data_IF_568693176452
#
_entry.id   IF_568693176452
#
_cell.length_a   1.000
_cell.length_b   1.000
_cell.length_c   1.000
_cell.angle_alpha   90.00
_cell.angle_beta   90.00
_cell.angle_gamma   90.00
#
_symmetry.space_group_name_H-M   'P 1'
#
loop_
_entity.id
_entity.type
_entity.pdbx_description
1 polymer ?
#
# COMPACT_ATOMS: atom_id res chain seq x y z
N UNK A 1 21.86 38.51 -6.37
CA UNK A 1 22.31 36.79 -6.31
C UNK A 1 21.39 35.52 -5.64
N UNK A 2 20.65 36.04 -5.01
CA UNK A 2 19.36 35.45 -4.20
C UNK A 2 18.76 34.67 -4.72
N UNK A 3 19.00 34.25 -5.68
CA UNK A 3 18.04 33.79 -6.71
C UNK A 3 18.29 32.37 -6.94
N UNK A 4 19.44 31.55 -6.84
CA UNK A 4 19.81 30.54 -7.09
C UNK A 4 20.05 29.49 -5.93
N UNK A 5 19.94 29.74 -4.54
CA UNK A 5 20.22 29.32 -3.85
C UNK A 5 18.65 28.51 -3.14
N UNK A 6 17.40 28.90 -4.28
CA UNK A 6 16.40 28.81 -4.50
C UNK A 6 15.63 27.44 -5.17
N UNK A 7 17.07 27.15 -5.63
CA UNK A 7 16.69 25.73 -6.76
C UNK A 7 16.91 24.47 -6.05
N UNK A 8 17.69 24.48 -4.87
CA UNK A 8 17.46 23.34 -4.34
C UNK A 8 17.07 22.84 -3.73
N UNK A 9 15.34 22.29 -4.43
CA UNK A 9 14.04 21.64 -3.65
C UNK A 9 14.92 20.67 -3.48
N UNK A 10 14.55 20.49 -1.89
CA UNK A 10 14.87 19.53 -1.08
C UNK A 10 14.61 18.01 -1.13
N UNK A 11 15.14 17.32 -1.96
CA UNK A 11 14.90 15.63 -2.08
C UNK A 11 13.69 15.51 -0.98
N UNK A 12 12.45 15.22 -1.54
CA UNK A 12 11.12 15.01 -0.61
C UNK A 12 11.44 13.83 -0.06
N UNK A 13 11.20 13.18 1.34
CA UNK A 13 11.16 12.01 1.88
C UNK A 13 9.80 11.61 1.37
N UNK A 14 9.57 10.18 0.48
CA UNK A 14 8.50 9.36 0.37
C UNK A 14 7.77 9.72 1.68
N UNK A 15 6.56 9.93 1.63
CA UNK A 15 5.21 10.00 2.82
C UNK A 15 4.73 8.71 2.66
N UNK A 16 4.30 8.61 4.30
CA UNK A 16 3.54 7.07 4.40
C UNK A 16 3.87 6.50 5.67
N UNK A 17 2.71 5.62 6.24
CA UNK A 17 3.32 5.04 7.77
C UNK A 17 3.30 3.50 7.24
N UNK A 18 4.60 2.53 7.13
CA UNK A 18 4.77 1.65 6.74
C UNK A 18 4.08 0.44 7.99
N UNK A 19 3.67 1.39 9.65
CA UNK A 19 3.22 0.44 10.61
C UNK A 19 1.78 0.21 10.50
N UNK A 20 0.77 1.38 9.94
CA UNK A 20 -0.50 1.13 9.86
C UNK A 20 -0.52 -0.18 8.57
N UNK A 21 0.12 0.13 7.36
CA UNK A 21 0.25 -0.87 6.17
C UNK A 21 0.11 -2.07 6.77
N UNK A 22 1.26 -2.72 7.81
CA UNK A 22 1.40 -4.05 8.33
C UNK A 22 0.15 -4.19 9.13
N UNK A 23 -0.25 -3.29 9.77
CA UNK A 23 -1.43 -3.35 11.05
C UNK A 23 -2.83 -3.90 9.96
N UNK A 24 -3.17 -3.01 8.76
CA UNK A 24 -3.90 -3.78 8.14
C UNK A 24 -3.81 -4.85 7.37
N UNK A 25 -2.25 -5.48 6.89
CA UNK A 25 -1.79 -6.77 6.38
C UNK A 25 -1.87 -7.95 7.77
N UNK A 26 -2.39 -7.56 8.76
CA UNK A 26 -2.34 -8.48 9.65
C UNK A 26 -3.55 -8.70 10.06
N UNK A 27 -4.43 -7.55 9.69
CA UNK A 27 -6.30 -7.31 10.40
C UNK A 27 -6.85 -8.37 8.82
N UNK A 28 -5.87 -8.52 7.67
CA UNK A 28 -6.60 -9.08 6.28
C UNK A 28 -6.15 -10.59 7.07
N UNK A 29 -5.39 -10.95 7.38
CA UNK A 29 -4.71 -12.34 7.83
C UNK A 29 -5.55 -13.08 8.76
N UNK A 30 -5.88 -11.87 9.98
CA UNK A 30 -6.34 -12.25 10.88
C UNK A 30 -8.49 -12.83 10.49
N UNK A 31 -8.57 -12.13 9.39
CA UNK A 31 -10.17 -12.09 9.14
C UNK A 31 -9.81 -13.47 7.91
N UNK A 32 -9.02 -13.55 7.35
CA UNK A 32 -8.83 -15.21 6.33
C UNK A 32 -8.70 -16.02 7.43
N UNK A 33 -8.00 -16.08 8.37
CA UNK A 33 -7.95 -17.35 9.37
C UNK A 33 -9.11 -17.62 10.26
N UNK A 34 -9.92 -16.61 10.62
CA UNK A 34 -10.91 -16.58 11.24
C UNK A 34 -12.51 -17.55 10.09
N UNK A 35 -12.18 -16.76 8.99
CA UNK A 35 -12.99 -17.32 7.85
C UNK A 35 -12.94 -18.48 7.47
N UNK A 36 -11.38 -18.82 7.49
CA UNK A 36 -11.37 -20.50 7.57
C UNK A 36 -12.08 -21.27 8.93
N UNK A 37 -11.25 -20.84 9.95
CA UNK A 37 -11.66 -21.19 11.24
C UNK A 37 -13.75 -21.72 10.82
N UNK A 38 -14.42 -20.58 10.28
CA UNK A 38 -15.91 -21.15 10.61
C UNK A 38 -16.01 -21.66 9.58
N UNK A 39 -15.30 -21.60 8.65
CA UNK A 39 -15.74 -22.28 6.94
C UNK A 39 -15.45 -23.40 6.96
N UNK A 40 -14.68 -23.76 7.97
CA UNK A 40 -14.48 -25.36 8.39
C UNK A 40 -15.33 -25.74 8.96
N UNK A 41 -16.90 -25.11 9.49
CA UNK A 41 -17.59 -25.50 10.16
C UNK A 41 -19.14 -26.35 9.27
N UNK A 42 -18.57 -25.42 7.86
CA UNK A 42 -19.40 -26.04 6.79
C UNK A 42 -19.91 -27.21 6.95
N UNK A 43 -19.22 -28.16 6.12
CA UNK A 43 -19.49 -29.57 6.06
C UNK A 43 -19.88 -30.47 7.28
N UNK A 44 -19.45 -30.07 8.86
CA UNK A 44 -20.19 -30.86 10.03
C UNK A 44 -21.42 -30.03 10.15
N UNK A 45 -21.54 -28.55 9.90
CA UNK A 45 -23.09 -27.70 10.61
C UNK A 45 -24.35 -28.48 9.33
N UNK A 46 -23.85 -28.36 8.36
CA UNK A 46 -24.87 -28.96 7.16
C UNK A 46 -25.21 -30.36 7.54
N UNK A 47 -24.42 -31.28 7.70
CA UNK A 47 -24.58 -32.62 8.04
C UNK A 47 -25.05 -32.93 9.84
N UNK A 48 -24.94 -32.02 10.80
CA UNK A 48 -25.18 -31.94 12.06
C UNK A 48 -27.08 -31.42 11.93
N UNK A 49 -27.24 -29.83 10.90
CA UNK A 49 -28.35 -29.48 10.82
C UNK A 49 -29.67 -30.43 10.14
N UNK A 50 -28.81 -31.62 9.28
CA UNK A 50 -29.89 -32.52 8.24
C UNK A 50 -30.22 -33.76 9.30
N UNK A 51 -29.42 -33.84 10.48
CA UNK A 51 -29.94 -34.72 11.76
C UNK A 51 -31.37 -34.61 12.45
N UNK A 52 -31.69 -32.76 12.70
CA UNK A 52 -32.34 -32.57 13.58
C UNK A 52 -33.38 -31.67 13.55
N UNK A 53 -32.95 -31.37 11.39
CA UNK A 53 -34.22 -30.55 10.89
C UNK A 53 -34.48 -30.91 9.80
N UNK A 54 -35.82 -31.04 9.67
CA UNK A 54 -36.38 -31.68 7.79
C UNK A 54 -37.29 -30.76 7.11
N UNK A 55 -37.76 -31.10 6.23
CA UNK A 55 -38.67 -30.32 5.52
C UNK A 55 -37.96 -29.47 4.53
N UNK A 56 -38.66 -28.18 3.77
CA UNK A 56 -38.25 -27.87 2.28
C UNK A 56 -38.02 -26.56 2.81
N UNK A 57 -38.27 -25.98 4.46
CA UNK A 57 -37.04 -24.99 4.69
C UNK A 57 -36.02 -25.34 4.78
N UNK A 58 -35.46 -26.31 5.64
CA UNK A 58 -34.17 -27.16 5.96
C UNK A 58 -33.43 -27.16 4.71
N UNK A 59 -33.84 -27.66 3.12
CA UNK A 59 -33.53 -27.73 1.97
C UNK A 59 -32.70 -26.62 1.99
N UNK A 60 -33.64 -25.28 1.78
CA UNK A 60 -33.46 -24.20 0.94
C UNK A 60 -32.46 -23.61 2.16
N UNK A 61 -32.58 -23.60 3.91
CA UNK A 61 -31.02 -22.74 4.68
C UNK A 61 -29.93 -23.58 4.10
N UNK A 62 -29.72 -25.38 3.65
CA UNK A 62 -28.83 -25.93 3.31
C UNK A 62 -28.08 -25.12 1.85
N UNK A 63 -28.98 -25.00 1.18
CA UNK A 63 -28.66 -24.98 -0.46
C UNK A 63 -27.82 -22.92 0.16
N UNK A 64 -28.51 -22.14 0.96
CA UNK A 64 -27.94 -20.96 0.89
C UNK A 64 -27.04 -21.30 1.48
N UNK A 65 -26.73 -22.15 2.77
CA UNK A 65 -25.13 -22.21 3.23
C UNK A 65 -24.35 -22.52 2.45
N UNK A 66 -24.39 -23.59 1.74
CA UNK A 66 -23.44 -24.10 0.44
C UNK A 66 -22.96 -23.09 -0.40
N UNK A 67 -23.95 -22.24 -0.72
CA UNK A 67 -23.41 -21.18 -1.63
C UNK A 67 -22.64 -19.95 -0.75
N UNK A 68 -23.19 -20.08 0.67
CA UNK A 68 -21.87 -18.80 1.66
C UNK A 68 -21.02 -19.13 1.58
N UNK A 69 -20.90 -20.58 1.81
CA UNK A 69 -19.36 -20.59 1.77
C UNK A 69 -18.86 -21.57 0.65
N UNK A 70 -19.14 -21.26 -0.74
CA UNK A 70 -18.83 -21.61 -2.05
C UNK A 70 -17.71 -20.41 -2.10
N UNK A 71 -18.62 -19.18 -1.54
CA UNK A 71 -18.27 -17.84 -1.93
C UNK A 71 -16.93 -17.68 -0.92
N UNK A 72 -16.88 -17.80 -0.01
CA UNK A 72 -15.98 -17.30 1.34
C UNK A 72 -14.98 -18.30 1.05
N UNK A 73 -14.92 -19.87 0.61
CA UNK A 73 -13.79 -20.54 0.26
C UNK A 73 -13.07 -19.69 -0.82
N UNK A 74 -13.74 -19.08 -1.38
CA UNK A 74 -13.04 -18.36 -3.00
C UNK A 74 -12.24 -17.36 -2.48
N UNK A 75 -13.10 -15.98 -1.62
CA UNK A 75 -12.55 -15.17 -0.91
C UNK A 75 -11.33 -15.07 -0.22
N UNK A 76 -11.62 -15.98 0.73
CA UNK A 76 -10.17 -15.83 1.89
C UNK A 76 -8.99 -16.32 1.66
N UNK A 77 -8.53 -17.11 0.04
CA UNK A 77 -7.16 -17.29 0.20
C UNK A 77 -6.77 -15.59 -1.03
N UNK A 78 -7.47 -15.02 -1.28
CA UNK A 78 -7.54 -13.56 -1.71
C UNK A 78 -6.95 -12.85 -0.85
N UNK A 79 -7.67 -12.69 -0.27
CA UNK A 79 -7.37 -11.88 1.57
C UNK A 79 -5.97 -12.01 2.10
N UNK A 80 -5.74 -13.54 2.34
CA UNK A 80 -4.21 -13.55 2.17
C UNK A 80 -3.35 -13.24 0.86
N UNK A 81 -3.61 -13.29 0.23
CA UNK A 81 -2.74 -12.81 -1.02
C UNK A 81 -2.73 -11.20 -0.97
N UNK A 82 -3.34 -10.45 -0.93
CA UNK A 82 -3.27 -9.22 -0.52
C UNK A 82 -2.68 -9.05 0.57
N UNK A 83 -2.98 -9.28 1.88
CA UNK A 83 -2.24 -9.14 3.10
C UNK A 83 -0.85 -9.48 2.34
N UNK A 84 -0.35 -10.28 1.87
CA UNK A 84 1.70 -10.34 1.40
C UNK A 84 1.46 -9.09 0.62
N UNK A 85 0.69 -8.99 -0.28
CA UNK A 85 1.23 -7.60 -1.12
C UNK A 85 1.55 -6.07 -0.30
N UNK A 86 0.41 -6.18 0.74
CA UNK A 86 0.56 -4.94 1.87
C UNK A 86 1.98 -5.05 2.09
N UNK A 87 2.16 -5.86 2.66
CA UNK A 87 3.69 -6.08 3.38
C UNK A 87 4.61 -6.01 3.15
N UNK A 88 5.13 -5.99 0.76
CA UNK A 88 5.95 -5.92 0.69
C UNK A 88 5.71 -4.41 -0.03
N UNK A 89 4.37 -3.73 0.25
CA UNK A 89 4.45 -2.78 -0.01
C UNK A 89 5.40 -1.63 1.15
N UNK A 90 4.90 -2.15 2.29
CA UNK A 90 5.63 -1.56 3.54
C UNK A 90 6.64 -1.76 3.82
N UNK A 91 7.56 -2.74 2.83
CA UNK A 91 8.95 -3.15 3.03
C UNK A 91 9.72 -2.03 2.33
N UNK A 92 9.25 -1.64 0.80
CA UNK A 92 9.09 -0.90 -0.23
C UNK A 92 9.76 0.38 0.46
N UNK A 93 8.79 0.63 1.02
CA UNK A 93 8.38 2.04 1.69
C UNK A 93 9.11 2.27 2.78
N UNK A 94 9.57 1.47 3.88
CA UNK A 94 10.67 1.92 4.59
C UNK A 94 12.18 1.19 3.79
N UNK A 95 12.14 1.04 2.54
CA UNK A 95 13.58 0.79 2.25
C UNK A 95 13.53 2.48 1.12
N UNK A 96 12.76 2.34 0.40
CA UNK A 96 12.71 4.14 0.01
C UNK A 96 12.82 5.10 0.92
N UNK A 97 11.72 4.95 1.81
CA UNK A 97 12.56 6.15 3.21
C UNK A 97 14.10 6.59 3.42
N UNK A 98 14.59 5.01 3.38
CA UNK A 98 16.04 5.26 4.08
C UNK A 98 16.75 5.66 2.94
N UNK A 99 16.71 4.86 1.97
CA UNK A 99 17.33 5.34 0.35
C UNK A 99 17.38 6.64 0.60
N UNK A 100 16.30 7.66 0.24
CA UNK A 100 15.90 8.94 0.18
C UNK A 100 16.36 10.02 0.96
N UNK A 101 16.70 9.36 2.08
CA UNK A 101 17.24 9.99 3.27
C UNK A 101 19.24 10.11 2.78
N UNK A 102 18.96 8.50 2.83
CA UNK A 102 20.84 8.74 2.43
C UNK A 102 20.88 8.87 0.80
N UNK A 103 20.40 9.63 0.05
CA UNK A 103 20.85 10.03 -1.28
C UNK A 103 20.33 11.63 -0.77
N UNK A 104 19.27 12.22 -0.01
CA UNK A 104 19.39 13.67 0.68
C UNK A 104 21.27 13.77 1.52
N UNK A 105 21.24 13.05 2.41
CA UNK A 105 22.52 13.45 2.77
C UNK A 105 23.72 13.39 2.06
N UNK A 106 24.04 12.61 0.93
CA UNK A 106 24.92 12.80 -0.16
C UNK A 106 24.65 13.73 -0.79
N UNK A 107 23.64 14.76 -1.08
CA UNK A 107 23.32 15.78 -1.83
C UNK A 107 24.14 17.39 -1.19
N UNK A 108 23.46 16.72 0.38
CA UNK A 108 24.45 18.11 1.47
C UNK A 108 25.63 18.03 1.67
N UNK A 109 26.10 16.67 1.54
CA UNK A 109 27.45 16.69 2.09
C UNK A 109 28.13 17.07 0.23
N UNK A 110 27.83 16.73 -0.74
CA UNK A 110 27.90 17.73 -1.77
C UNK A 110 28.09 19.24 -1.67
N UNK A 111 26.87 19.67 -1.24
CA UNK A 111 27.04 21.64 -1.33
C UNK A 111 27.78 21.62 -0.23
N UNK A 112 27.56 21.13 0.98
CA UNK A 112 28.85 21.73 1.93
C UNK A 112 30.21 21.42 1.48
N UNK A 113 30.57 20.00 0.64
CA UNK A 113 32.06 19.87 0.36
C UNK A 113 32.35 21.14 -0.30
N UNK A 114 31.71 21.79 -1.62
CA UNK A 114 31.75 22.40 -2.73
C UNK A 114 32.12 24.09 -1.46
N UNK A 115 31.55 24.03 -0.38
CA UNK A 115 31.89 25.29 0.37
C UNK A 115 32.99 25.28 0.71
N UNK A 116 32.78 24.00 1.53
CA UNK A 116 34.84 23.94 2.29
C UNK A 116 35.72 24.46 0.68
N UNK A 117 35.40 23.47 -0.09
CA UNK A 117 36.26 23.96 -1.32
C UNK A 117 36.75 25.56 -1.92
N UNK A 118 35.12 25.75 -2.00
CA UNK A 118 35.66 27.80 -2.26
C UNK A 118 36.03 28.42 -1.06
N UNK A 119 36.10 27.97 0.00
CA UNK A 119 36.37 28.57 1.30
C UNK A 119 38.28 29.00 0.81
N UNK A 120 38.53 27.61 1.03
CA UNK A 120 39.89 27.13 0.64
C UNK A 120 40.44 28.06 -0.76
N UNK A 121 40.21 28.09 -1.21
CA UNK A 121 40.49 28.19 -2.67
C UNK A 121 40.47 29.93 -2.25
N UNK A 122 39.47 30.89 -1.87
CA UNK A 122 39.45 32.32 -1.37
C UNK A 122 40.57 32.17 -0.66
N UNK A 123 41.18 31.43 -0.06
CA UNK A 123 42.43 31.68 1.36
C UNK A 123 43.56 32.33 1.04
N UNK A 124 43.58 30.81 -0.09
CA UNK A 124 44.97 29.99 -0.76
C UNK A 124 45.03 30.52 -2.40
N UNK A 125 44.47 31.07 -2.49
CA UNK A 125 44.77 31.53 -4.20
C UNK A 125 45.28 32.69 -4.69
N UNK A 126 46.94 32.97 -5.24
CA UNK A 126 47.59 33.96 -5.28
C UNK A 126 47.10 34.64 -6.57
N UNK A 127 46.57 33.66 -7.77
CA UNK A 127 46.46 34.38 -9.25
C UNK A 127 44.96 33.92 -9.51
N UNK A 128 44.49 35.39 -10.22
CA UNK A 128 43.08 35.30 -10.47
C UNK A 128 42.76 34.41 -11.58
N UNK A 129 43.66 33.99 -12.20
CA UNK A 129 43.30 32.69 -13.36
C UNK A 129 43.31 31.52 -12.86
N UNK A 130 44.01 30.91 -12.39
CA UNK A 130 43.64 29.76 -11.98
C UNK A 130 43.12 29.82 -10.45
N UNK A 131 42.48 30.47 -9.90
CA UNK A 131 41.49 30.39 -8.80
C UNK A 131 39.82 30.46 -9.91
N UNK A 132 39.83 31.32 -10.45
CA UNK A 132 38.98 30.77 -11.79
C UNK A 132 38.65 29.69 -12.21
N UNK A 133 39.59 29.04 -12.83
CA UNK A 133 39.66 27.69 -13.20
C UNK A 133 39.23 26.52 -12.12
N UNK A 134 39.84 26.93 -11.05
CA UNK A 134 39.66 26.20 -9.74
C UNK A 134 38.07 26.28 -8.95
N UNK A 135 37.98 27.55 -9.57
CA UNK A 135 36.40 27.62 -8.68
C UNK A 135 35.38 27.04 -9.90
N UNK A 136 35.45 27.27 -10.93
CA UNK A 136 34.82 26.90 -12.18
C UNK A 136 34.83 25.31 -12.13
N UNK A 137 36.14 24.44 -11.88
CA UNK A 137 35.89 23.26 -11.55
C UNK A 137 35.02 22.70 -10.36
N UNK A 138 35.13 23.01 -9.33
CA UNK A 138 34.50 22.93 -7.98
C UNK A 138 32.89 23.16 -8.35
N UNK A 139 32.92 23.94 -9.26
CA UNK A 139 31.44 23.86 -9.46
C UNK A 139 30.69 22.98 -9.96
N UNK A 140 31.72 22.03 -11.58
CA UNK A 140 30.87 21.50 -12.02
C UNK A 140 31.07 19.92 -11.42
N UNK A 141 32.13 19.90 -10.23
CA UNK A 141 31.91 18.42 -9.63
C UNK A 141 30.68 18.73 -8.90
N UNK A 142 30.34 19.92 -8.23
CA UNK A 142 29.03 20.12 -7.05
C UNK A 142 28.03 19.16 -8.04
N UNK A 143 28.03 20.35 -9.29
CA UNK A 143 26.60 19.54 -10.04
C UNK A 143 26.56 18.59 -11.00
N UNK A 144 27.53 18.34 -10.98
CA UNK A 144 27.46 16.20 -11.39
C UNK A 144 26.75 15.78 -10.22
N UNK A 145 27.37 15.79 -8.95
CA UNK A 145 27.06 15.08 -7.46
C UNK A 145 25.87 15.38 -7.35
N UNK A 146 25.23 16.33 -7.65
CA UNK A 146 23.49 16.95 -7.60
C UNK A 146 22.84 16.31 -8.27
N UNK A 147 23.55 15.88 -9.52
CA UNK A 147 22.64 15.17 -10.87
C UNK A 147 21.98 13.70 -10.64
N UNK A 148 23.73 13.55 -10.13
CA UNK A 148 23.72 11.90 -9.71
C UNK A 148 22.56 11.65 -8.92
N UNK A 149 22.44 12.36 -7.38
CA UNK A 149 21.60 12.46 -6.34
C UNK A 149 20.20 12.70 -6.89
N UNK A 150 20.02 13.20 -7.71
CA UNK A 150 19.01 13.05 -8.47
C UNK A 150 18.19 12.39 -9.11
N UNK A 151 19.19 11.76 -9.70
CA UNK A 151 19.32 10.51 -10.86
C UNK A 151 18.58 9.20 -9.79
N UNK A 152 19.71 9.02 -8.55
CA UNK A 152 19.67 8.13 -7.72
C UNK A 152 17.81 8.37 -6.83
N UNK A 153 17.58 9.73 -6.44
CA UNK A 153 16.22 9.73 -6.10
C UNK A 153 14.90 9.19 -6.74
N UNK A 154 14.95 9.53 -8.37
CA UNK A 154 14.35 9.01 -9.15
C UNK A 154 14.08 7.68 -8.97
N UNK A 155 15.33 7.15 -9.38
CA UNK A 155 15.06 5.92 -9.17
C UNK A 155 14.51 5.11 -8.08
N UNK A 156 14.44 5.64 -6.83
CA UNK A 156 13.97 5.09 -5.33
C UNK A 156 12.50 5.28 -5.75
N UNK A 157 12.01 6.74 -6.24
CA UNK A 157 10.56 6.74 -6.20
C UNK A 157 9.98 5.67 -7.90
N UNK A 158 10.41 5.73 -8.07
CA UNK A 158 10.20 4.40 -9.73
C UNK A 158 9.80 3.25 -8.91
N UNK A 159 10.97 2.96 -8.58
CA UNK A 159 10.59 1.47 -7.42
C UNK A 159 9.55 1.48 -6.05
N UNK A 160 9.63 2.55 -5.60
CA UNK A 160 8.39 2.78 -4.82
C UNK A 160 6.47 2.81 -5.88
N UNK A 161 6.99 3.34 -6.44
CA UNK A 161 5.55 3.36 -7.48
C UNK A 161 5.31 1.95 -8.10
N UNK A 162 6.31 1.41 -8.77
CA UNK A 162 6.11 0.36 -9.24
C UNK A 162 5.91 -0.90 -7.90
N UNK A 163 6.13 -0.57 -6.56
CA UNK A 163 5.62 -1.50 -5.58
C UNK A 163 4.39 -1.10 -5.35
N UNK A 164 4.19 0.65 -5.23
CA UNK A 164 2.34 0.61 -5.03
C UNK A 164 1.45 0.33 -6.05
N UNK A 165 2.04 0.09 -7.66
CA UNK A 165 1.06 -0.13 -8.44
C UNK A 165 0.99 -1.75 -8.58
N UNK A 166 1.76 -2.47 -7.80
CA UNK A 166 1.51 -4.37 -8.16
C UNK A 166 0.43 -3.83 -6.45
N UNK A 167 0.75 -3.51 -5.73
CA UNK A 167 0.50 -3.88 -4.56
C UNK A 167 -1.34 -3.04 -4.70
N UNK A 168 -1.97 -2.34 -5.20
CA UNK A 168 -3.27 -1.73 -5.53
C UNK A 168 -3.53 -2.62 -6.75
N UNK A 169 -2.93 -3.23 -8.11
CA UNK A 169 -3.54 -4.63 -8.68
C UNK A 169 -3.86 -5.59 -8.08
N UNK A 170 -3.24 -6.14 -6.47
CA UNK A 170 -3.39 -7.05 -5.95
C UNK A 170 -5.27 -6.79 -5.00
N UNK A 171 -5.12 -5.68 -4.64
CA UNK A 171 -6.21 -5.48 -3.78
C UNK A 171 -7.51 -4.52 -4.99
N UNK A 172 -7.18 -4.45 -6.31
CA UNK A 172 -8.17 -4.99 -7.47
C UNK A 172 -8.74 -6.33 -7.43
N UNK A 173 -7.75 -7.01 -7.31
CA UNK A 173 -8.51 -8.47 -8.13
C UNK A 173 -9.17 -9.24 -7.10
N UNK A 174 -9.06 -8.53 -5.25
CA UNK A 174 -9.61 -9.04 -4.50
C UNK A 174 -11.34 -8.60 -4.49
N UNK A 175 -10.93 -7.35 -4.99
CA UNK A 175 -12.71 -6.51 -5.11
C UNK A 175 -13.56 -7.36 -6.65
N UNK A 176 -12.65 -7.35 -7.50
CA UNK A 176 -13.15 -8.16 -8.38
C UNK A 176 -13.60 -9.65 -7.80
N UNK A 177 -12.91 -10.55 -7.57
CA UNK A 177 -13.21 -11.58 -6.74
C UNK A 177 -14.35 -11.69 -5.98
N UNK A 178 -14.92 -10.66 -5.31
CA UNK A 178 -15.64 -10.24 -4.57
C UNK A 178 -17.39 -10.03 -5.22
N UNK A 179 -16.80 -9.31 -6.47
CA UNK A 179 -18.41 -8.66 -7.14
C UNK A 179 -18.99 -9.72 -8.06
N UNK A 180 -18.10 -10.72 -8.67
CA UNK A 180 -18.53 -11.71 -10.05
C UNK A 180 -19.38 -11.88 -9.88
N UNK A 181 -20.34 -12.06 -8.61
CA UNK A 181 -21.59 -13.08 -8.63
C UNK A 181 -23.02 -11.83 -7.53
N UNK A 182 -22.86 -10.59 -7.57
CA UNK A 182 -24.00 -9.92 -7.34
C UNK A 182 -25.19 -9.85 -8.36
N UNK A 183 -24.47 -9.76 -9.62
CA UNK A 183 -25.21 -9.47 -10.46
C UNK A 183 -26.50 -10.98 -11.04
N UNK A 184 -26.14 -11.97 -10.79
CA UNK A 184 -26.59 -13.02 -11.41
C UNK A 184 -28.02 -13.89 -10.09
N UNK A 185 -28.04 -13.29 -8.87
CA UNK A 185 -28.83 -13.72 -7.90
C UNK A 185 -29.97 -12.65 -8.19
N UNK A 186 -30.22 -11.48 -9.34
CA UNK A 186 -31.69 -10.61 -9.27
C UNK A 186 -32.67 -10.83 -10.33
N UNK A 187 -33.12 -12.37 -10.22
CA UNK A 187 -34.68 -12.27 -11.35
C UNK A 187 -34.95 -13.20 -10.64
N UNK A 188 -35.47 -13.17 -9.32
CA UNK A 188 -36.87 -14.23 -8.66
C UNK A 188 -36.60 -14.11 -7.45
N UNK A 189 -38.14 -13.18 -7.28
CA UNK A 189 -39.45 -12.88 -6.49
C UNK A 189 -38.92 -12.32 -5.10
N UNK A 190 -39.68 -11.16 -4.83
CA UNK A 190 -39.61 -10.54 -3.22
C UNK A 190 -40.64 -11.43 -2.63
N UNK A 191 -40.10 -11.64 -1.60
CA UNK A 191 -40.83 -12.32 0.01
C UNK A 191 -40.87 -10.81 0.70
N UNK A 192 -42.22 -10.66 1.22
CA UNK A 192 -42.71 -9.47 1.99
C UNK A 192 -41.73 -9.74 3.38
N UNK A 193 -41.20 -8.95 4.06
CA UNK A 193 -40.47 -9.20 5.23
C UNK A 193 -41.98 -9.27 6.23
N UNK A 194 -41.66 -10.24 7.29
CA UNK A 194 -42.36 -10.85 8.33
C UNK A 194 -41.27 -10.12 9.76
N UNK A 195 -41.42 -8.98 10.37
CA UNK A 195 -41.10 -8.38 11.10
C UNK A 195 -40.58 -9.58 12.45
N UNK A 196 -39.18 -8.78 12.50
CA UNK A 196 -38.73 -9.99 13.81
C UNK A 196 -36.87 -9.76 14.00
N UNK A 197 -37.07 -8.21 15.07
CA UNK A 197 -35.68 -8.09 15.67
C UNK A 197 -35.06 -9.30 16.31
N UNK A 198 -33.89 -9.40 15.51
CA UNK A 198 -32.85 -10.28 16.09
C UNK A 198 -31.47 -9.65 16.20
N UNK A 199 -31.13 -8.74 16.77
CA UNK A 199 -29.65 -8.34 16.63
C UNK A 199 -28.50 -9.57 16.70
N UNK A 200 -27.91 -9.93 15.93
CA UNK A 200 -26.20 -9.98 16.18
C UNK A 200 -25.71 -10.05 14.81
N UNK A 201 -25.36 -9.22 14.11
CA UNK A 201 -23.83 -8.93 13.45
C UNK A 201 -23.65 -8.27 13.16
N UNK A 202 -22.64 -7.44 13.54
CA UNK A 202 -21.89 -6.10 13.44
C UNK A 202 -22.35 -6.10 11.71
N UNK A 203 -22.50 -4.74 11.42
CA UNK A 203 -22.01 -4.41 10.52
C UNK A 203 -20.70 -4.09 9.83
N UNK A 204 -19.71 -5.36 9.00
CA UNK A 204 -18.66 -5.52 9.19
C UNK A 204 -18.65 -5.01 7.66
N UNK A 205 -19.56 -4.97 6.78
CA UNK A 205 -19.45 -4.80 5.31
C UNK A 205 -19.53 -2.93 4.88
N UNK A 206 -20.40 -1.95 5.80
CA UNK A 206 -20.11 -0.34 5.77
C UNK A 206 -18.77 -0.37 6.55
N UNK A 207 -17.98 -0.98 7.32
CA UNK A 207 -16.22 -0.17 7.99
C UNK A 207 -15.53 -0.65 6.97
N UNK A 208 -15.49 -2.12 6.24
CA UNK A 208 -14.59 -2.40 5.61
C UNK A 208 -14.09 -1.86 4.43
N UNK A 209 -16.01 -1.91 3.48
CA UNK A 209 -15.91 -1.27 2.45
C UNK A 209 -15.27 0.45 2.69
N UNK A 210 -15.14 1.06 3.62
CA UNK A 210 -14.60 2.66 4.04
C UNK A 210 -13.19 2.60 4.44
N UNK A 211 -12.85 1.41 4.59
CA UNK A 211 -11.50 1.64 4.97
C UNK A 211 -10.43 1.00 4.04
N UNK A 212 -10.80 0.47 2.74
CA UNK A 212 -10.46 0.06 1.81
C UNK A 212 -10.32 1.15 0.66
N UNK A 213 -11.26 2.09 0.63
CA UNK A 213 -11.24 3.63 0.40
C UNK A 213 -10.18 4.18 0.69
N UNK A 214 -9.78 4.40 1.96
CA UNK A 214 -9.30 5.29 2.74
C UNK A 214 -7.65 4.55 2.73
N UNK A 215 -7.52 3.56 2.54
CA UNK A 215 -6.09 2.75 2.18
C UNK A 215 -5.96 2.92 0.69
N UNK A 216 -6.93 3.50 -0.04
CA UNK A 216 -6.67 3.49 -1.62
C UNK A 216 -6.14 4.93 -1.69
N UNK A 217 -6.88 5.88 -0.92
CA UNK A 217 -6.52 7.28 -1.37
C UNK A 217 -5.17 7.69 -0.31
N UNK A 218 -4.81 7.02 0.26
CA UNK A 218 -3.42 7.17 0.67
C UNK A 218 -2.17 6.54 0.11
N UNK A 219 -2.64 5.51 -0.71
CA UNK A 219 -1.84 5.09 -1.71
C UNK A 219 -1.35 6.01 -3.06
N UNK A 220 -3.01 7.16 -3.00
CA UNK A 220 -2.81 7.43 -4.32
C UNK A 220 -2.24 8.55 -3.91
N UNK A 221 -2.31 9.24 -2.84
CA UNK A 221 -1.55 10.40 -2.28
C UNK A 221 -0.38 10.02 -1.99
N UNK A 222 0.46 9.07 -1.64
CA UNK A 222 1.56 8.51 -1.58
C UNK A 222 2.46 8.43 -2.69
N UNK A 223 2.25 8.41 -4.09
CA UNK A 223 2.82 7.63 -5.07
C UNK A 223 2.54 9.29 -5.72
#
# INVERSE_FOLDING_TARGET
MSSLLERASPLATPSGDPTSIRAAARDLRRVAAQGLACGGLDASAVAELALVWQGDAATRARADLAVLAARTRRVLPHLAYAADGLERYARALEHAVAQAEAVRRRAEAAVDEHARRVAILRSTATDPTTYAAALAHAARDRESALASAHRAHGAVLDELTAAAGQCARRLDALTAGASQRAVTAGTGRAIPAAGGTAGCAPDVRGAFIGDLGFVRERIEVAA
#
